data_IF_946023240203
#
_entry.id   IF_946023240203
#
_cell.length_a   1.000
_cell.length_b   1.000
_cell.length_c   1.000
_cell.angle_alpha   90.00
_cell.angle_beta   90.00
_cell.angle_gamma   90.00
#
_symmetry.space_group_name_H-M   'P 1'
#
loop_
_entity.id
_entity.type
_entity.pdbx_description
1 polymer ?
#
# COMPACT_ATOMS: atom_id res chain seq x y z
N UNK A 1 8.42 13.22 -19.51
CA UNK A 1 9.56 14.12 -19.96
C UNK A 1 10.06 14.99 -19.42
N UNK A 2 11.40 15.94 -20.01
CA UNK A 2 11.19 17.18 -19.35
C UNK A 2 12.28 16.39 -18.22
N UNK A 3 12.11 17.72 -17.01
CA UNK A 3 12.59 17.42 -15.52
C UNK A 3 12.49 16.17 -14.97
N UNK A 4 10.99 15.48 -15.24
CA UNK A 4 10.48 14.03 -14.86
C UNK A 4 10.20 14.13 -13.52
N UNK A 5 10.41 13.03 -12.97
CA UNK A 5 9.29 12.06 -11.91
C UNK A 5 10.61 11.83 -10.85
N UNK A 6 11.68 12.23 -10.52
CA UNK A 6 12.77 11.54 -9.97
C UNK A 6 12.42 11.31 -8.50
N UNK A 7 11.65 12.63 -8.16
CA UNK A 7 11.73 12.43 -6.67
C UNK A 7 10.14 11.80 -6.18
N UNK A 8 8.89 11.28 -7.52
CA UNK A 8 8.02 10.65 -6.98
C UNK A 8 8.65 9.18 -6.99
N UNK A 9 9.57 8.88 -7.47
CA UNK A 9 10.24 7.41 -7.53
C UNK A 9 10.92 7.20 -6.25
N UNK A 10 12.40 8.33 -6.15
CA UNK A 10 13.21 8.11 -5.09
C UNK A 10 12.15 7.68 -3.93
N UNK A 11 10.83 8.05 -3.19
CA UNK A 11 10.55 8.03 -1.99
C UNK A 11 9.87 6.55 -1.76
N UNK A 12 10.39 6.08 -2.87
CA UNK A 12 9.82 4.29 -2.77
C UNK A 12 11.10 3.75 -2.17
N UNK A 13 11.98 4.23 -2.37
CA UNK A 13 13.77 3.33 -2.36
C UNK A 13 15.11 4.47 -2.22
N UNK A 14 14.59 5.24 -1.24
CA UNK A 14 15.47 6.11 -0.23
C UNK A 14 15.15 6.24 1.06
N UNK A 15 16.24 6.41 1.70
CA UNK A 15 15.91 7.02 3.05
C UNK A 15 15.62 5.89 3.94
N UNK A 16 15.55 4.81 3.45
CA UNK A 16 14.61 3.21 4.53
C UNK A 16 13.41 3.75 4.55
N UNK A 17 12.53 4.69 4.90
CA UNK A 17 11.52 5.08 4.90
C UNK A 17 10.00 3.99 4.58
N UNK A 18 10.07 3.41 3.21
CA UNK A 18 8.95 2.38 3.23
C UNK A 18 9.87 1.30 3.69
N UNK A 19 10.92 1.07 3.78
CA UNK A 19 11.48 0.05 4.48
C UNK A 19 10.94 -0.32 5.73
N UNK A 20 11.05 0.81 6.87
CA UNK A 20 10.85 0.96 7.86
C UNK A 20 9.28 0.67 8.62
N UNK A 21 8.14 1.26 7.17
CA UNK A 21 7.13 1.12 7.33
C UNK A 21 6.43 -0.77 7.33
N UNK A 22 7.08 -1.14 6.33
CA UNK A 22 6.90 -2.62 5.47
C UNK A 22 7.40 -3.64 6.70
N UNK A 23 8.56 -3.25 7.27
CA UNK A 23 9.26 -4.17 8.36
C UNK A 23 8.55 -3.94 10.35
N UNK A 24 7.72 -2.96 9.46
CA UNK A 24 6.90 -3.05 11.02
C UNK A 24 5.50 -3.80 10.78
N UNK A 25 5.24 -3.72 9.84
CA UNK A 25 4.15 -4.53 8.97
C UNK A 25 4.80 -6.03 9.06
N UNK A 26 5.60 -6.45 8.89
CA UNK A 26 6.35 -7.80 9.10
C UNK A 26 6.25 -8.47 10.53
N UNK A 27 6.80 -7.16 11.00
CA UNK A 27 6.61 -7.51 12.85
C UNK A 27 5.42 -7.68 13.19
N UNK A 28 4.55 -6.96 12.75
CA UNK A 28 2.58 -7.09 13.43
C UNK A 28 2.52 -8.43 12.59
N UNK A 29 2.45 -8.84 11.87
CA UNK A 29 2.07 -10.66 11.22
C UNK A 29 2.74 -11.37 11.89
N UNK A 30 3.85 -11.27 11.96
CA UNK A 30 4.80 -12.19 13.57
C UNK A 30 4.10 -12.49 14.21
N UNK A 31 3.73 -11.32 14.89
CA UNK A 31 3.12 -11.08 16.54
C UNK A 31 1.93 -11.67 16.37
N UNK A 32 1.14 -11.00 15.86
CA UNK A 32 -0.77 -12.02 15.63
C UNK A 32 -1.05 -12.95 14.78
N UNK A 33 -0.28 -13.06 13.85
CA UNK A 33 -0.49 -13.99 12.79
C UNK A 33 0.24 -15.28 12.65
N UNK A 34 1.59 -15.20 13.41
CA UNK A 34 2.56 -16.10 13.38
C UNK A 34 2.86 -16.03 11.99
N UNK A 35 3.17 -15.26 11.36
CA UNK A 35 4.05 -15.44 9.99
C UNK A 35 4.81 -14.71 9.99
N UNK A 36 6.44 -15.27 9.87
CA UNK A 36 7.34 -14.74 10.25
C UNK A 36 7.85 -14.74 8.23
N UNK A 37 8.50 -13.67 8.01
CA UNK A 37 8.72 -13.88 6.63
C UNK A 37 10.46 -13.70 6.49
N UNK A 38 11.18 -14.68 7.37
CA UNK A 38 12.36 -15.33 7.56
C UNK A 38 12.06 -16.82 7.52
N UNK A 39 11.15 -17.44 7.92
CA UNK A 39 10.72 -18.79 8.01
C UNK A 39 9.92 -18.74 6.76
N UNK A 40 9.49 -18.65 5.52
CA UNK A 40 8.81 -18.69 4.67
C UNK A 40 8.36 -20.23 4.94
N UNK A 41 7.03 -20.39 4.60
CA UNK A 41 6.19 -21.46 4.59
C UNK A 41 5.03 -21.50 3.89
N UNK A 42 4.91 -22.19 2.67
CA UNK A 42 3.49 -22.42 1.78
C UNK A 42 2.40 -21.99 2.50
N UNK A 43 2.11 -23.30 3.80
CA UNK A 43 1.27 -22.57 4.87
C UNK A 43 1.16 -21.83 6.22
N UNK A 44 2.05 -21.37 5.95
CA UNK A 44 2.06 -20.05 6.92
C UNK A 44 0.87 -18.88 5.72
N UNK A 45 -0.12 -19.35 5.62
CA UNK A 45 -0.96 -17.87 5.19
C UNK A 45 -2.47 -17.42 5.81
N UNK A 46 -3.03 -16.52 5.94
CA UNK A 46 -4.09 -16.09 6.80
C UNK A 46 -4.94 -16.64 5.27
N UNK A 47 -6.41 -16.31 6.00
CA UNK A 47 -7.48 -16.51 4.28
C UNK A 47 -7.95 -14.85 3.99
N UNK A 48 -7.30 -14.67 2.69
CA UNK A 48 -7.76 -13.37 2.04
C UNK A 48 -9.34 -12.88 2.43
N UNK A 49 -9.96 -12.66 3.50
CA UNK A 49 -11.00 -11.92 3.68
C UNK A 49 -11.00 -10.23 4.15
N UNK A 50 -12.49 -9.41 3.72
CA UNK A 50 -11.81 -7.77 4.32
C UNK A 50 -11.47 -7.60 5.33
N UNK A 51 -11.78 -8.25 6.86
CA UNK A 51 -11.60 -8.26 7.78
C UNK A 51 -10.00 -8.35 8.53
N UNK A 52 -9.51 -9.19 7.44
CA UNK A 52 -8.17 -9.48 7.42
C UNK A 52 -7.32 -8.25 6.91
N UNK A 53 -7.66 -7.52 5.68
CA UNK A 53 -7.43 -6.47 4.49
C UNK A 53 -7.70 -5.19 5.66
N UNK A 54 -8.78 -5.02 6.79
CA UNK A 54 -8.92 -4.33 7.15
C UNK A 54 -8.25 -3.88 8.52
N UNK A 55 -7.72 -4.95 9.15
CA UNK A 55 -6.18 -5.23 10.04
C UNK A 55 -5.35 -4.85 9.99
N UNK A 56 -4.83 -5.67 8.87
CA UNK A 56 -3.16 -5.20 8.75
C UNK A 56 -3.12 -4.46 7.66
N UNK A 57 -3.91 -3.86 6.87
CA UNK A 57 -3.40 -2.59 6.37
C UNK A 57 -3.76 -1.23 7.00
N UNK A 58 -4.90 -1.40 8.01
CA UNK A 58 -5.58 -0.32 8.92
C UNK A 58 -4.46 0.10 10.19
N UNK A 59 -4.03 -0.87 10.80
CA UNK A 59 -2.69 -0.83 12.12
C UNK A 59 -1.35 -0.02 10.68
N UNK A 60 -1.40 -0.97 10.02
CA UNK A 60 0.14 -0.64 9.15
C UNK A 60 -0.06 0.80 8.14
N UNK A 61 -1.06 1.37 7.93
CA UNK A 61 -1.63 2.89 7.50
C UNK A 61 -1.40 4.05 8.67
N UNK A 62 -2.13 3.64 10.11
CA UNK A 62 -1.91 4.01 10.86
C UNK A 62 -0.47 4.21 11.50
N UNK A 63 0.13 3.55 11.48
CA UNK A 63 1.40 3.51 12.18
C UNK A 63 2.63 4.58 11.01
N UNK A 64 2.44 3.92 9.94
CA UNK A 64 3.30 5.01 9.07
C UNK A 64 3.04 6.51 8.96
N UNK A 65 1.38 6.61 9.24
CA UNK A 65 0.84 8.09 9.18
C UNK A 65 1.71 8.55 10.46
N UNK A 66 1.34 7.94 11.65
CA UNK A 66 2.10 8.29 13.05
C UNK A 66 3.71 8.77 12.90
N UNK A 67 4.52 7.83 12.17
CA UNK A 67 5.72 8.00 11.76
C UNK A 67 6.03 9.60 11.34
N UNK A 68 5.44 9.80 10.27
CA UNK A 68 5.52 11.46 9.50
C UNK A 68 4.87 12.00 10.36
N UNK A 69 3.93 11.99 11.14
CA UNK A 69 3.48 13.04 12.54
C UNK A 69 4.70 13.20 13.17
N UNK A 70 5.48 11.96 13.82
CA UNK A 70 6.13 12.25 15.18
C UNK A 70 7.55 12.21 14.63
N UNK A 71 7.84 12.36 12.73
CA UNK A 71 9.53 12.88 12.49
C UNK A 71 8.91 13.85 11.78
N UNK A 72 9.07 15.32 12.07
CA UNK A 72 8.84 16.08 10.40
C UNK A 72 9.83 16.30 9.91
N UNK A 73 11.30 15.66 9.98
CA UNK A 73 12.28 15.40 9.09
C UNK A 73 11.72 14.29 8.04
N UNK A 74 10.72 13.52 8.35
CA UNK A 74 10.58 12.36 7.13
C UNK A 74 9.56 13.01 6.39
N UNK A 75 8.75 13.88 7.30
CA UNK A 75 7.25 14.71 6.45
C UNK A 75 7.92 15.87 5.16
N UNK A 76 9.07 16.12 5.78
CA UNK A 76 9.76 17.14 5.01
C UNK A 76 10.78 15.97 3.69
N UNK A 77 11.49 15.26 4.14
CA UNK A 77 11.93 14.64 3.41
C UNK A 77 10.99 14.19 1.95
N UNK A 78 9.70 13.39 2.67
CA UNK A 78 8.57 13.23 1.32
C UNK A 78 7.78 14.21 1.43
N UNK A 79 8.40 15.30 1.28
CA UNK A 79 7.10 16.99 0.96
C UNK A 79 6.21 17.04 -0.13
N UNK A 80 5.59 16.14 -0.82
CA UNK A 80 4.81 15.44 -1.38
C UNK A 80 3.86 14.58 -0.87
N UNK A 81 2.96 14.97 -1.08
CA UNK A 81 1.70 14.22 -0.61
C UNK A 81 1.68 12.92 -1.63
N UNK A 82 1.54 12.69 -2.35
CA UNK A 82 1.72 11.31 -3.15
C UNK A 82 3.19 10.45 -3.55
N UNK A 83 4.23 11.24 -2.53
CA UNK A 83 5.38 10.44 -2.22
C UNK A 83 4.88 9.74 -1.24
N UNK A 84 4.02 10.38 -0.01
CA UNK A 84 4.02 9.57 1.02
C UNK A 84 2.29 8.83 0.44
N UNK A 85 1.76 8.96 0.19
CA UNK A 85 0.65 7.96 -0.55
C UNK A 85 1.01 7.04 -0.74
N UNK A 86 2.07 6.72 -1.81
CA UNK A 86 2.61 5.64 -2.61
C UNK A 86 2.79 4.92 -1.50
N UNK A 87 4.25 5.02 -0.28
CA UNK A 87 4.79 4.80 0.32
C UNK A 87 3.72 3.69 1.63
N UNK A 88 2.74 4.72 2.18
CA UNK A 88 2.06 4.11 3.06
C UNK A 88 1.49 2.80 2.21
N UNK A 89 0.90 3.04 1.30
CA UNK A 89 -0.46 2.54 0.58
C UNK A 89 0.58 1.22 0.02
N UNK A 90 1.72 1.17 -0.39
CA UNK A 90 2.44 -0.17 -0.69
C UNK A 90 2.97 -0.50 0.79
N UNK A 91 3.65 -0.26 1.82
CA UNK A 91 3.70 -1.16 3.03
C UNK A 91 2.50 -1.57 3.56
N UNK A 92 1.81 -0.98 3.00
CA UNK A 92 -0.10 -1.73 3.71
C UNK A 92 -0.40 -2.82 2.83
N UNK A 93 -0.37 -2.60 1.23
CA UNK A 93 -0.26 -3.15 0.62
C UNK A 93 0.35 -4.99 0.42
N UNK A 94 1.71 -4.35 0.41
CA UNK A 94 2.59 -5.43 0.63
C UNK A 94 2.49 -6.16 1.92
N UNK A 95 2.09 -5.82 3.04
CA UNK A 95 1.64 -6.38 4.42
C UNK A 95 0.44 -7.42 4.04
N UNK A 96 -0.37 -6.88 3.91
CA UNK A 96 -1.84 -7.68 3.47
C UNK A 96 -0.89 -9.10 2.25
N UNK A 97 -0.34 -8.61 1.40
CA UNK A 97 -0.24 -9.72 0.00
C UNK A 97 0.48 -10.70 0.83
N UNK A 98 1.84 -10.10 1.47
CA UNK A 98 2.75 -11.10 2.26
C UNK A 98 1.88 -12.17 3.16
N UNK A 99 0.90 -11.69 4.02
CA UNK A 99 0.04 -12.54 4.89
C UNK A 99 -0.63 -13.65 4.76
N UNK A 100 -1.63 -12.82 3.52
CA UNK A 100 -2.48 -13.67 2.43
C UNK A 100 -1.76 -14.57 1.29
N UNK A 101 -0.68 -14.78 1.13
CA UNK A 101 -0.50 -14.59 -0.49
C UNK A 101 -1.03 -14.58 -1.22
N UNK A 102 -1.79 -13.72 -1.77
CA UNK A 102 -2.92 -13.34 -2.04
C UNK A 102 -2.61 -11.53 -2.88
N UNK A 103 -2.25 -11.50 -4.34
CA UNK A 103 -2.12 -9.86 -4.70
C UNK A 103 -3.11 -9.05 -4.74
N UNK A 104 -4.30 -10.07 -5.02
CA UNK A 104 -5.53 -8.91 -5.17
C UNK A 104 -5.93 -8.36 -3.82
N UNK A 105 -6.02 -9.33 -2.55
CA UNK A 105 -5.88 -8.72 -0.99
C UNK A 105 -4.88 -8.03 -0.90
N UNK A 106 -3.77 -7.54 -1.74
CA UNK A 106 -3.08 -6.86 -1.07
C UNK A 106 -2.78 -5.56 -2.42
N UNK A 107 -3.62 -5.60 -3.01
CA UNK A 107 -4.45 -4.08 -4.22
C UNK A 107 -5.46 -3.63 -3.15
N UNK A 108 -6.68 -4.40 -2.20
CA UNK A 108 -7.11 -4.39 -1.14
C UNK A 108 -7.08 -3.65 -0.33
N UNK A 109 -5.85 -4.21 0.44
CA UNK A 109 -4.99 -3.43 0.94
C UNK A 109 -4.25 -1.95 0.65
N UNK A 110 -3.63 -1.59 -0.40
CA UNK A 110 -3.24 -0.82 -0.82
C UNK A 110 -4.63 0.55 -0.92
N UNK A 111 -5.11 -0.23 -1.54
CA UNK A 111 -7.04 1.22 -1.56
C UNK A 111 -7.28 1.52 -0.36
N UNK A 112 -7.63 0.72 0.52
CA UNK A 112 -8.03 0.56 1.85
C UNK A 112 -6.69 1.77 2.44
N UNK A 113 -5.76 1.84 2.52
CA UNK A 113 -4.25 2.76 3.21
C UNK A 113 -4.69 4.37 2.39
N UNK A 114 -5.04 4.12 0.76
CA UNK A 114 -5.19 5.63 0.28
C UNK A 114 -6.70 6.24 0.66
N UNK A 115 -7.61 5.43 1.03
CA UNK A 115 -9.06 6.14 1.79
C UNK A 115 -8.70 6.71 3.12
N UNK A 116 -8.10 5.59 3.69
CA UNK A 116 -7.64 6.04 5.08
C UNK A 116 -7.03 6.91 5.43
N UNK A 117 -5.88 7.32 4.63
CA UNK A 117 -4.77 8.84 4.49
C UNK A 117 -5.58 9.77 3.90
N UNK A 118 -6.58 9.71 3.11
CA UNK A 118 -7.29 10.80 2.51
C UNK A 118 -7.79 11.38 3.81
N UNK A 119 -8.43 10.33 4.33
CA UNK A 119 -9.40 10.90 5.50
C UNK A 119 -8.92 11.64 6.72
N UNK A 120 -7.72 10.81 7.39
CA UNK A 120 -6.63 11.32 8.26
C UNK A 120 -6.35 12.92 8.52
N UNK A 121 -5.57 12.92 6.57
CA UNK A 121 -4.91 14.42 6.84
C UNK A 121 -5.76 15.23 5.49
N UNK A 122 -6.90 14.77 5.23
CA UNK A 122 -7.56 15.84 4.34
C UNK A 122 -6.91 16.06 3.39
N UNK A 123 -5.98 15.10 2.92
CA UNK A 123 -5.04 15.15 1.35
C UNK A 123 -4.64 14.07 1.48
N UNK A 124 -4.23 13.68 0.12
CA UNK A 124 -3.62 12.06 -0.13
C UNK A 124 -2.39 12.89 -0.98
N UNK A 125 -2.69 12.99 -2.98
CA UNK A 125 -1.43 13.54 -3.68
C UNK A 125 -1.99 14.67 -4.59
N UNK A 126 -1.09 14.42 -6.08
CA UNK A 126 -1.84 15.42 -6.65
C UNK A 126 -2.79 15.55 -7.41
N UNK A 127 -3.35 16.24 -7.79
CA UNK A 127 -3.87 16.31 -9.21
C UNK A 127 -4.34 15.28 -9.91
N UNK A 128 -5.45 14.38 -9.85
CA UNK A 128 -5.65 13.13 -10.52
C UNK A 128 -4.94 11.73 -10.17
N UNK A 129 -4.16 11.78 -8.75
CA UNK A 129 -3.32 10.88 -8.41
C UNK A 129 -4.48 9.45 -7.91
N UNK A 130 -5.44 9.93 -6.91
CA UNK A 130 -6.35 8.92 -6.65
C UNK A 130 -7.39 8.36 -7.90
N UNK A 131 -7.05 8.78 -9.22
CA UNK A 131 -7.99 8.63 -10.36
C UNK A 131 -8.37 6.84 -10.14
N UNK A 132 -6.85 6.04 -9.96
CA UNK A 132 -6.88 4.35 -10.05
C UNK A 132 -7.30 4.23 -8.49
N UNK A 133 -6.70 5.20 -7.50
CA UNK A 133 -7.45 4.61 -6.05
C UNK A 133 -9.05 4.49 -5.57
N UNK A 134 -9.68 5.39 -6.23
CA UNK A 134 -10.96 5.92 -6.28
C UNK A 134 -11.81 4.82 -7.35
N UNK A 135 -11.26 4.04 -8.40
CA UNK A 135 -12.06 2.76 -9.23
C UNK A 135 -11.33 2.22 -7.90
N UNK A 136 -10.01 1.47 -7.56
CA UNK A 136 -9.76 0.55 -6.77
C UNK A 136 -10.67 -0.76 -6.28
N UNK A 137 -11.37 -0.01 -5.26
CA UNK A 137 -11.38 -1.18 -4.42
C UNK A 137 -12.71 -1.53 -5.13
N UNK A 138 -13.57 -1.13 -6.24
CA UNK A 138 -14.57 -2.05 -6.92
C UNK A 138 -13.56 -3.00 -7.95
N UNK A 139 -12.50 -2.35 -8.96
CA UNK A 139 -12.07 -2.95 -9.95
C UNK A 139 -10.81 -4.15 -9.26
N UNK A 140 -10.82 -4.33 -8.06
CA UNK A 140 -9.55 -5.25 -7.71
C UNK A 140 -10.21 -6.82 -7.38
N UNK A 141 -11.58 -7.06 -7.02
CA UNK A 141 -12.38 -8.49 -7.18
C UNK A 141 -13.28 -8.31 -8.61
N UNK A 142 -13.21 -7.48 -8.91
CA UNK A 142 -14.30 -7.64 -10.70
C UNK A 142 -13.82 -8.41 -11.56
N UNK A 143 -14.92 -9.17 -11.84
CA UNK A 143 -14.81 -9.68 -13.40
C UNK A 143 -15.37 -9.11 -14.76
N UNK A 144 -15.16 -7.97 -14.89
CA UNK A 144 -15.75 -7.29 -16.35
C UNK A 144 -14.75 -7.19 -17.08
N UNK A 145 -15.13 -7.43 -18.11
CA UNK A 145 -13.79 -7.18 -19.45
C UNK A 145 -12.89 -6.47 -18.95
N UNK A 146 -12.58 -5.10 -18.94
CA UNK A 146 -12.16 -4.09 -18.69
C UNK A 146 -11.28 -3.26 -17.24
N UNK A 147 -11.86 -4.40 -16.18
CA UNK A 147 -11.39 -4.30 -15.08
C UNK A 147 -11.46 -5.36 -14.28
N UNK A 148 -11.64 -6.90 -14.53
CA UNK A 148 -10.99 -7.98 -13.80
C UNK A 148 -9.74 -8.51 -14.13
N UNK A 149 -8.74 -8.04 -13.24
CA UNK A 149 -7.17 -8.87 -13.29
C UNK A 149 -7.13 -9.13 -12.24
N UNK A 150 -6.18 -10.70 -12.05
CA UNK A 150 -5.10 -10.87 -10.65
C UNK A 150 -4.31 -10.01 -11.05
N UNK A 151 -3.22 -9.32 -10.31
CA UNK A 151 -2.56 -8.25 -9.71
C UNK A 151 -1.23 -8.26 -10.56
N UNK A 152 -0.89 -10.11 -10.66
CA UNK A 152 0.56 -10.51 -11.05
C UNK A 152 -0.04 -10.48 -13.32
N UNK A 153 -1.51 -10.01 -13.27
CA UNK A 153 -1.22 -9.88 -14.85
C UNK A 153 -1.66 -8.50 -15.43
N UNK A 154 -1.83 -7.47 -14.23
CA UNK A 154 -2.12 -6.35 -14.27
C UNK A 154 -1.00 -5.87 -15.03
N UNK A 155 -0.70 -4.30 -15.34
CA UNK A 155 0.50 -3.44 -15.38
C UNK A 155 -0.26 -2.05 -15.57
N UNK A 156 1.26 -1.48 -16.47
CA UNK A 156 0.96 -0.01 -17.15
C UNK A 156 -0.29 -0.01 -17.94
N UNK A 157 -0.79 -0.86 -18.58
CA UNK A 157 -1.94 -0.63 -19.97
C UNK A 157 -3.18 -1.35 -19.42
N UNK A 158 -3.01 -1.67 -17.79
CA UNK A 158 -4.83 -1.71 -17.67
C UNK A 158 -5.24 -0.35 -17.14
N UNK A 159 -6.68 -0.51 -17.41
CA UNK A 159 -7.39 0.64 -17.85
C UNK A 159 -7.13 1.84 -16.69
N UNK A 160 -7.26 1.53 -15.14
CA UNK A 160 -7.46 2.96 -14.20
C UNK A 160 -5.31 3.27 -14.13
N UNK A 161 -4.63 2.35 -14.61
CA UNK A 161 -3.11 2.41 -14.51
C UNK A 161 -2.20 2.92 -15.60
N UNK A 162 -3.06 3.75 -16.23
CA UNK A 162 -2.86 4.19 -17.51
C UNK A 162 -2.50 5.92 -17.57
#
# INVERSE_FOLDING_TARGET
GGVGFTQYATAAYTDNILDEFTYYGMDYLKDKYKIDYKAVDPAQKVKATQEIVNDIAGEVTLNAMEQYEQFPTMMEDHFGGSQRAGVIAAASGLSVGIATANSNAGLNGWYLSMLMHKEGWSRLGFFGYDLQDQCGSTNSLSVRPDEGCIGEYRGPNYPNYA
#
